data_IF_617126701836
#
_entry.id   IF_617126701836
#
_cell.length_a   1.000
_cell.length_b   1.000
_cell.length_c   1.000
_cell.angle_alpha   90.00
_cell.angle_beta   90.00
_cell.angle_gamma   90.00
#
_symmetry.space_group_name_H-M   'P 1'
#
loop_
_entity.id
_entity.type
_entity.pdbx_description
1 polymer ?
#
# COMPACT_ATOMS: atom_id res chain seq x y z
N UNK A 1 -16.58 18.05 9.13
CA UNK A 1 -16.29 17.28 8.25
C UNK A 1 -16.37 15.81 9.64
N UNK A 2 -16.79 15.18 9.28
CA UNK A 2 -16.94 14.21 9.85
C UNK A 2 -16.45 12.73 9.23
N UNK A 3 -15.55 12.26 9.87
CA UNK A 3 -14.61 10.34 9.49
C UNK A 3 -15.49 9.18 9.82
N UNK A 4 -15.56 8.61 8.51
CA UNK A 4 -16.39 7.38 9.11
C UNK A 4 -15.16 6.39 8.66
N UNK A 5 -14.68 5.44 8.92
CA UNK A 5 -13.26 4.90 8.69
C UNK A 5 -13.99 3.08 9.23
N UNK A 6 -14.03 2.15 7.96
CA UNK A 6 -14.65 0.94 8.11
C UNK A 6 -13.58 0.21 7.96
N UNK A 7 -13.30 -0.91 8.68
CA UNK A 7 -11.93 -2.16 8.77
C UNK A 7 -12.80 -3.71 9.12
N UNK A 8 -12.80 -4.13 7.76
CA UNK A 8 -13.50 -5.45 7.46
C UNK A 8 -12.68 -6.21 6.81
N UNK A 9 -12.58 -7.39 7.17
CA UNK A 9 -11.98 -8.43 6.47
C UNK A 9 -12.40 -9.00 5.40
N UNK A 10 -13.87 -8.79 5.12
CA UNK A 10 -14.53 -9.58 4.06
C UNK A 10 -15.08 -8.02 2.98
N UNK A 11 -15.04 -8.67 1.76
CA UNK A 11 -14.76 -8.06 0.95
C UNK A 11 -16.20 -7.69 0.22
N UNK A 12 -17.10 -8.73 0.48
CA UNK A 12 -18.86 -8.17 0.48
C UNK A 12 -19.34 -7.63 1.28
N UNK A 13 -18.52 -7.13 2.31
CA UNK A 13 -19.07 -6.05 3.80
C UNK A 13 -18.60 -4.81 2.80
N UNK A 14 -17.75 -4.78 2.16
CA UNK A 14 -17.24 -3.65 1.67
C UNK A 14 -18.25 -2.76 0.67
N UNK A 15 -18.37 -3.82 -0.07
CA UNK A 15 -19.06 -3.91 -1.77
C UNK A 15 -20.76 -3.13 -1.34
N UNK A 16 -21.50 -3.67 0.00
CA UNK A 16 -22.50 -3.37 0.67
C UNK A 16 -22.59 -2.07 0.55
N UNK A 17 -21.64 -1.42 1.43
CA UNK A 17 -21.21 -0.34 1.59
C UNK A 17 -21.12 0.77 1.02
N UNK A 18 -20.09 0.35 -0.11
CA UNK A 18 -20.07 1.30 -1.49
C UNK A 18 -21.33 1.24 -2.07
N UNK A 19 -22.45 0.09 -2.05
CA UNK A 19 -23.97 0.60 -2.77
C UNK A 19 -24.48 1.21 -1.96
N UNK A 20 -24.53 0.95 -0.26
CA UNK A 20 -25.49 1.74 0.31
C UNK A 20 -25.06 3.43 0.04
N UNK A 21 -23.68 3.80 -0.03
CA UNK A 21 -22.94 4.88 -0.30
C UNK A 21 -23.61 5.57 -1.67
N UNK A 22 -23.41 4.98 -2.74
CA UNK A 22 -23.85 5.34 -4.15
C UNK A 22 -25.12 5.51 -4.10
N UNK A 23 -26.08 4.61 -3.17
CA UNK A 23 -27.67 4.92 -3.10
C UNK A 23 -27.88 6.31 -2.34
N UNK A 24 -27.13 6.62 -1.71
CA UNK A 24 -27.55 8.07 -0.71
C UNK A 24 -26.81 8.98 -1.52
N UNK A 25 -25.94 9.38 -2.30
CA UNK A 25 -24.68 9.89 -3.37
C UNK A 25 -24.08 10.57 -2.80
N UNK A 26 -23.69 9.71 -1.59
CA UNK A 26 -22.14 10.10 -0.99
C UNK A 26 -21.36 9.94 -1.42
N UNK A 27 -20.27 10.69 -1.77
CA UNK A 27 -18.96 10.47 -2.76
C UNK A 27 -18.27 9.74 -1.61
N UNK A 28 -16.91 9.40 -1.45
CA UNK A 28 -16.47 8.77 -0.66
C UNK A 28 -14.98 8.47 -1.97
N UNK A 29 -13.68 8.75 -1.05
CA UNK A 29 -12.50 8.22 -1.79
C UNK A 29 -12.29 6.64 -0.94
N UNK A 30 -11.65 6.18 -2.22
CA UNK A 30 -10.73 4.95 -1.82
C UNK A 30 -8.96 5.10 -2.06
N UNK A 31 -8.09 4.81 -0.90
CA UNK A 31 -6.96 5.19 -1.33
C UNK A 31 -6.39 4.09 -1.66
N UNK A 32 -6.17 3.82 -3.48
CA UNK A 32 -5.13 2.33 -3.48
C UNK A 32 -3.94 3.21 -3.57
N UNK A 33 -2.99 2.28 -3.65
CA UNK A 33 -1.90 2.47 -3.65
C UNK A 33 -1.56 2.62 -5.23
N UNK A 34 -0.51 3.98 -5.34
CA UNK A 34 -0.24 4.20 -6.80
C UNK A 34 -0.04 2.63 -7.60
N UNK A 35 -0.38 2.58 -8.86
CA UNK A 35 0.14 1.22 -9.80
C UNK A 35 1.46 1.15 -9.98
N UNK A 36 1.53 2.42 -10.18
CA UNK A 36 3.44 1.81 -10.54
C UNK A 36 4.18 1.88 -9.08
N UNK A 37 3.65 2.48 -7.84
CA UNK A 37 4.36 2.32 -7.16
C UNK A 37 4.16 0.55 -6.48
N UNK A 38 3.11 -0.18 -6.93
CA UNK A 38 2.08 -1.66 -6.55
C UNK A 38 3.65 -2.82 -7.42
N UNK A 39 3.39 -1.77 -8.96
CA UNK A 39 4.88 -3.00 -9.89
C UNK A 39 6.07 -2.99 -9.16
N UNK A 40 6.41 -1.80 -8.96
CA UNK A 40 7.68 -1.26 -7.94
C UNK A 40 7.87 -2.36 -6.89
N UNK A 41 6.90 -2.24 -5.73
CA UNK A 41 6.93 -3.68 -4.78
C UNK A 41 6.71 -5.16 -5.46
N UNK A 42 6.13 -5.41 -6.16
CA UNK A 42 6.33 -6.45 -7.02
C UNK A 42 7.46 -7.35 -7.30
N UNK A 43 8.09 -6.26 -8.31
CA UNK A 43 9.37 -6.53 -8.98
C UNK A 43 10.52 -7.12 -7.46
N UNK A 44 10.15 -5.99 -6.67
CA UNK A 44 11.54 -5.94 -5.60
C UNK A 44 11.45 -7.50 -4.60
N UNK A 45 9.62 -7.85 -4.68
CA UNK A 45 9.38 -9.07 -3.73
C UNK A 45 9.84 -10.45 -4.73
N UNK A 46 10.13 -10.11 -6.50
CA UNK A 46 10.32 -11.05 -7.04
C UNK A 46 12.22 -10.89 -7.05
N UNK A 47 12.83 -10.18 -6.93
CA UNK A 47 14.30 -9.91 -6.60
C UNK A 47 14.56 -10.48 -5.22
N UNK A 48 14.08 -10.49 -4.42
CA UNK A 48 14.00 -11.38 -2.82
C UNK A 48 14.11 -12.48 -3.09
N UNK A 49 13.33 -12.93 -3.64
CA UNK A 49 12.72 -14.42 -3.97
C UNK A 49 13.61 -14.63 -4.90
N UNK A 50 14.24 -14.01 -5.43
CA UNK A 50 15.63 -14.75 -6.76
C UNK A 50 17.17 -14.42 -5.82
N UNK A 51 17.27 -13.78 -4.52
CA UNK A 51 18.34 -14.18 -3.71
C UNK A 51 19.49 -12.72 -4.29
N UNK A 52 18.17 -11.91 -4.81
CA UNK A 52 18.94 -10.34 -5.36
C UNK A 52 18.56 -9.17 -4.43
N UNK A 53 19.37 -9.77 -3.24
CA UNK A 53 19.44 -8.62 -1.88
C UNK A 53 20.53 -8.04 -1.73
N UNK A 54 20.98 -7.12 -0.95
CA UNK A 54 21.93 -6.36 -0.66
C UNK A 54 21.89 -6.78 0.99
N UNK A 55 23.20 -7.13 1.56
CA UNK A 55 23.59 -7.38 2.61
C UNK A 55 23.81 -6.17 3.27
N UNK A 56 23.28 -5.28 4.46
CA UNK A 56 24.29 -4.24 5.67
C UNK A 56 24.86 -4.76 6.51
N UNK A 57 25.93 -4.36 6.80
CA UNK A 57 27.02 -4.85 7.87
C UNK A 57 26.29 -4.45 9.09
N UNK A 58 26.19 -4.90 10.79
CA UNK A 58 25.20 -4.19 11.32
C UNK A 58 25.81 -3.04 12.13
N UNK A 59 25.28 -2.04 12.53
CA UNK A 59 25.50 -0.85 12.57
C UNK A 59 25.82 0.17 11.40
N UNK A 60 25.37 -0.29 9.95
CA UNK A 60 25.21 0.72 9.07
C UNK A 60 24.24 1.73 8.76
N UNK A 61 24.12 2.69 8.81
CA UNK A 61 23.15 3.57 8.57
C UNK A 61 23.04 3.62 7.37
N UNK A 62 21.57 3.42 6.84
CA UNK A 62 20.78 2.97 5.56
C UNK A 62 20.78 4.45 5.07
N UNK A 63 20.56 5.32 5.84
CA UNK A 63 20.42 7.35 5.55
C UNK A 63 21.47 7.90 4.61
N UNK A 64 22.67 7.44 5.10
CA UNK A 64 23.91 7.80 4.97
C UNK A 64 24.29 7.26 3.54
N UNK A 65 23.61 6.22 3.13
CA UNK A 65 24.04 5.06 2.03
C UNK A 65 22.63 5.82 0.94
N UNK A 66 21.64 6.14 1.26
CA UNK A 66 20.99 6.89 0.13
C UNK A 66 20.89 8.44 -0.17
N UNK A 67 21.80 9.14 0.69
CA UNK A 67 22.54 10.73 0.60
C UNK A 67 23.70 10.69 -0.03
N UNK A 68 24.21 9.51 -0.32
CA UNK A 68 25.64 9.66 -0.63
C UNK A 68 25.63 9.50 -2.63
N UNK A 69 24.52 9.35 -3.25
CA UNK A 69 24.60 9.42 -4.23
C UNK A 69 24.26 11.19 -5.42
#
# INVERSE_FOLDING_TARGET
MTTLTIKTEKEEVIEAVKALLRGFKVAYEESSYDPEFVAKIEISMQQVRQGKTIKYEPGSDLWDLVNSK
#
